data_IF_065761378336
#
_entry.id   IF_065761378336
#
_cell.length_a   1.000
_cell.length_b   1.000
_cell.length_c   1.000
_cell.angle_alpha   90.00
_cell.angle_beta   90.00
_cell.angle_gamma   90.00
#
_symmetry.space_group_name_H-M   'P 1'
#
loop_
_entity.id
_entity.type
_entity.pdbx_description
1 polymer ?
#
# COMPACT_ATOMS: atom_id res chain seq x y z
N UNK A 1 -14.66 -15.08 13.60
CA UNK A 1 -14.36 -16.64 13.66
C UNK A 1 -14.53 -17.08 12.33
N UNK A 2 -13.68 -18.06 12.15
CA UNK A 2 -13.91 -18.78 10.72
C UNK A 2 -14.99 -19.54 10.75
N UNK A 3 -16.10 -19.31 10.28
CA UNK A 3 -17.17 -20.56 10.67
C UNK A 3 -16.67 -21.45 9.24
N UNK A 4 -16.22 -22.64 9.12
CA UNK A 4 -15.58 -23.39 8.34
C UNK A 4 -16.59 -23.70 7.04
N UNK A 5 -17.48 -22.99 7.13
CA UNK A 5 -18.69 -23.73 5.76
C UNK A 5 -19.02 -22.14 4.89
N UNK A 6 -18.39 -22.37 3.62
CA UNK A 6 -19.14 -21.11 2.38
C UNK A 6 -19.93 -21.71 2.10
N UNK A 7 -21.33 -20.54 1.84
CA UNK A 7 -22.40 -20.51 1.37
C UNK A 7 -21.93 -20.98 -0.48
N UNK A 8 -22.57 -21.43 -0.46
CA UNK A 8 -22.54 -22.34 -2.63
C UNK A 8 -21.15 -22.81 -3.38
N UNK A 9 -20.51 -23.45 -1.96
CA UNK A 9 -19.08 -23.84 -2.28
C UNK A 9 -19.11 -25.27 -2.04
N UNK A 10 -18.38 -26.09 -2.27
CA UNK A 10 -18.17 -27.48 -1.96
C UNK A 10 -17.30 -27.32 -0.22
N UNK A 11 -18.24 -28.03 0.86
CA UNK A 11 -17.76 -27.94 2.22
C UNK A 11 -16.80 -28.85 2.12
N UNK A 12 -15.62 -28.32 2.74
CA UNK A 12 -14.26 -29.11 3.44
C UNK A 12 -14.19 -28.38 4.93
N UNK A 13 -13.56 -29.78 5.03
CA UNK A 13 -12.92 -29.64 7.01
C UNK A 13 -11.92 -28.68 6.72
N UNK A 14 -11.65 -27.49 7.99
CA UNK A 14 -11.09 -26.68 7.99
C UNK A 14 -10.61 -27.00 9.73
N UNK A 15 -9.00 -27.47 9.43
CA UNK A 15 -8.08 -27.60 10.62
C UNK A 15 -8.44 -26.57 11.95
N UNK A 16 -8.89 -25.22 11.39
CA UNK A 16 -8.38 -24.02 12.47
C UNK A 16 -9.92 -24.00 12.31
N UNK A 17 -10.96 -24.02 13.35
CA UNK A 17 -12.50 -23.81 13.08
C UNK A 17 -12.62 -23.43 14.86
N UNK A 18 -13.86 -22.47 15.57
CA UNK A 18 -13.43 -21.64 16.96
C UNK A 18 -14.76 -23.05 17.46
N UNK A 19 -15.64 -23.68 16.49
CA UNK A 19 -17.24 -24.33 17.19
C UNK A 19 -16.86 -25.03 18.14
N UNK A 20 -15.38 -26.21 18.22
CA UNK A 20 -15.31 -26.90 19.04
C UNK A 20 -15.36 -26.00 20.65
N UNK A 21 -14.38 -25.09 20.33
CA UNK A 21 -14.15 -24.50 21.55
C UNK A 21 -15.65 -24.00 22.48
N UNK A 22 -15.93 -23.31 20.99
CA UNK A 22 -17.19 -22.47 21.95
C UNK A 22 -18.49 -22.90 21.96
N UNK A 23 -18.47 -24.65 21.66
CA UNK A 23 -19.07 -25.48 22.52
C UNK A 23 -18.90 -26.06 23.41
N UNK A 24 -17.66 -26.11 23.82
CA UNK A 24 -16.86 -26.68 25.28
C UNK A 24 -17.21 -25.26 26.43
N UNK A 25 -16.82 -24.20 25.86
CA UNK A 25 -16.70 -23.10 26.73
C UNK A 25 -18.52 -22.83 27.40
N UNK A 26 -19.52 -22.91 26.33
CA UNK A 26 -21.00 -22.99 26.52
C UNK A 26 -21.18 -24.07 27.46
N UNK A 27 -20.77 -25.36 27.39
CA UNK A 27 -21.14 -26.58 28.84
C UNK A 27 -20.66 -26.22 29.73
N UNK A 28 -18.87 -25.85 29.68
CA UNK A 28 -18.79 -25.37 30.68
C UNK A 28 -19.59 -24.20 31.67
N UNK A 29 -19.72 -22.83 31.05
CA UNK A 29 -20.99 -22.19 31.13
C UNK A 29 -22.06 -22.72 32.38
N UNK A 30 -23.02 -23.26 30.54
CA UNK A 30 -24.04 -24.29 31.52
C UNK A 30 -24.18 -24.69 32.62
N UNK A 31 -22.99 -25.64 32.99
CA UNK A 31 -22.28 -25.92 34.54
C UNK A 31 -22.35 -25.46 35.49
N UNK A 32 -22.13 -24.15 35.10
CA UNK A 32 -21.27 -23.22 36.18
C UNK A 32 -21.74 -22.40 36.44
N UNK A 33 -22.51 -21.68 35.52
CA UNK A 33 -23.42 -20.09 35.40
C UNK A 33 -22.28 -18.73 36.07
N UNK A 34 -22.94 -18.73 37.37
CA UNK A 34 -21.76 -17.27 37.83
C UNK A 34 -20.57 -17.72 38.34
N UNK A 35 -20.10 -19.04 38.08
CA UNK A 35 -18.98 -19.41 38.96
C UNK A 35 -18.34 -19.41 37.48
N UNK A 36 -18.64 -19.48 36.34
CA UNK A 36 -17.86 -20.09 35.05
C UNK A 36 -16.29 -18.70 34.99
N UNK A 37 -15.61 -19.15 34.84
CA UNK A 37 -14.19 -18.66 34.31
C UNK A 37 -13.53 -19.14 33.48
N UNK A 38 -12.74 -18.11 32.29
CA UNK A 38 -11.74 -18.71 31.61
C UNK A 38 -11.06 -17.57 31.06
N UNK A 39 -9.65 -18.51 30.80
CA UNK A 39 -8.72 -17.64 30.10
C UNK A 39 -7.95 -17.30 29.12
N UNK A 40 -9.68 -18.08 28.31
CA UNK A 40 -9.67 -18.29 26.68
C UNK A 40 -10.01 -16.60 26.22
N UNK A 41 -8.91 -16.00 25.10
CA UNK A 41 -8.78 -14.47 25.24
C UNK A 41 -10.23 -14.63 24.29
N UNK A 42 -10.87 -15.56 23.26
CA UNK A 42 -11.90 -15.36 22.31
C UNK A 42 -13.68 -15.69 22.93
N UNK A 43 -12.94 -15.43 24.77
CA UNK A 43 -14.61 -15.83 25.27
C UNK A 43 -14.41 -14.43 26.48
N UNK A 44 -15.24 -13.37 26.18
CA UNK A 44 -15.16 -12.40 27.22
C UNK A 44 -16.60 -12.61 27.94
N UNK A 45 -16.11 -12.57 29.69
CA UNK A 45 -17.64 -12.15 30.66
C UNK A 45 -17.56 -10.82 31.17
N UNK A 46 -18.85 -10.67 30.94
CA UNK A 46 -19.37 -9.46 31.04
C UNK A 46 -20.53 -9.28 32.05
N UNK A 47 -20.35 -8.63 33.20
CA UNK A 47 -21.24 -8.07 33.72
C UNK A 47 -22.76 -7.92 32.78
N UNK A 48 -24.08 -8.47 33.52
CA UNK A 48 -25.63 -8.31 33.29
C UNK A 48 -25.92 -6.82 33.43
N UNK A 49 -25.44 -5.85 34.14
CA UNK A 49 -25.76 -4.54 34.24
C UNK A 49 -25.38 -4.10 33.35
N UNK A 50 -23.96 -4.22 32.58
CA UNK A 50 -23.24 -3.41 31.69
C UNK A 50 -23.73 -3.53 30.22
N UNK A 51 -24.49 -5.33 29.82
CA UNK A 51 -25.17 -5.31 28.95
C UNK A 51 -27.15 -4.49 29.08
N UNK A 52 -27.49 -4.12 30.02
CA UNK A 52 -28.42 -3.54 30.40
C UNK A 52 -28.15 -1.68 29.93
N UNK A 53 -27.11 -1.66 30.40
CA UNK A 53 -26.69 0.17 30.13
C UNK A 53 -26.20 0.22 28.88
N UNK A 54 -25.87 -0.99 27.79
CA UNK A 54 -25.21 -0.72 26.68
C UNK A 54 -26.27 -1.13 25.61
N UNK A 55 -26.85 -0.76 24.71
CA UNK A 55 -28.19 -0.76 23.81
C UNK A 55 -27.91 -1.78 22.64
N UNK A 56 -27.16 -2.56 22.59
CA UNK A 56 -26.58 -3.88 21.67
C UNK A 56 -25.31 -4.63 22.00
N UNK A 57 -26.06 -6.09 21.81
CA UNK A 57 -25.30 -7.47 22.40
C UNK A 57 -24.88 -7.69 20.83
N UNK A 58 -24.17 -6.77 20.18
CA UNK A 58 -22.88 -7.10 19.91
C UNK A 58 -21.68 -7.94 20.19
N UNK A 59 -21.01 -8.70 19.97
CA UNK A 59 -19.76 -9.44 20.38
C UNK A 59 -18.64 -8.69 20.05
N UNK A 60 -18.39 -7.76 19.04
CA UNK A 60 -17.06 -6.91 18.58
C UNK A 60 -16.88 -5.58 19.31
N UNK A 61 -18.25 -5.29 20.59
CA UNK A 61 -17.94 -4.01 21.47
C UNK A 61 -17.72 -4.50 22.56
N UNK A 62 -16.95 -5.23 23.08
CA UNK A 62 -16.43 -5.77 24.58
C UNK A 62 -15.19 -6.13 24.35
N UNK A 63 -14.57 -6.49 23.27
CA UNK A 63 -12.95 -6.46 23.05
C UNK A 63 -12.64 -4.78 22.94
N UNK A 64 -11.71 -4.84 23.73
CA UNK A 64 -10.43 -3.64 23.73
C UNK A 64 -10.19 -3.70 21.85
N UNK A 65 -9.24 -2.15 21.63
CA UNK A 65 -8.40 -2.85 20.22
C UNK A 65 -7.15 -3.67 20.45
N UNK A 66 -6.44 -4.00 21.76
CA UNK A 66 -5.36 -4.67 21.45
C UNK A 66 -5.90 -6.02 21.49
N UNK A 67 -6.85 -6.47 22.39
CA UNK A 67 -7.42 -7.65 22.60
C UNK A 67 -7.91 -7.98 21.00
N UNK A 68 -8.95 -7.32 20.30
CA UNK A 68 -9.19 -7.82 18.72
C UNK A 68 -7.72 -7.41 18.41
N UNK A 69 -6.50 -7.20 18.47
CA UNK A 69 -5.24 -7.45 17.98
C UNK A 69 -4.76 -8.62 17.85
N UNK A 70 -4.76 -8.53 19.09
CA UNK A 70 -4.37 -10.22 20.15
C UNK A 70 -4.99 -11.32 19.65
N UNK A 71 -6.32 -11.21 19.26
CA UNK A 71 -7.41 -12.22 18.32
C UNK A 71 -6.94 -12.16 16.76
N UNK A 72 -6.08 -11.15 16.34
CA UNK A 72 -6.32 -11.63 14.39
C UNK A 72 -7.37 -11.34 14.14
N UNK A 73 -8.23 -10.25 15.08
CA UNK A 73 -9.75 -9.15 14.30
C UNK A 73 -9.11 -8.01 13.87
N UNK A 74 -8.26 -7.91 13.92
CA UNK A 74 -7.83 -6.40 13.67
C UNK A 74 -6.12 -6.69 13.42
N UNK A 75 -5.72 -5.43 12.51
CA UNK A 75 -4.79 -5.32 12.19
C UNK A 75 -3.96 -4.99 13.02
N UNK A 76 -2.53 -4.71 13.41
CA UNK A 76 -1.92 -3.86 14.33
C UNK A 76 -1.52 -2.67 13.16
N UNK A 77 -2.28 -2.00 13.25
CA UNK A 77 -2.23 -0.56 12.10
C UNK A 77 -1.22 0.14 12.96
N UNK A 78 0.19 0.47 13.09
CA UNK A 78 1.11 1.41 13.69
C UNK A 78 0.65 2.89 13.82
N UNK A 79 -0.02 3.15 15.15
CA UNK A 79 -0.14 4.68 15.31
C UNK A 79 1.05 5.42 15.86
N UNK A 80 1.35 6.78 15.23
CA UNK A 80 2.05 7.86 16.07
C UNK A 80 1.11 8.93 16.22
N UNK A 81 2.03 9.45 17.23
CA UNK A 81 1.37 10.72 17.65
C UNK A 81 1.93 12.01 16.50
N UNK A 82 0.86 13.14 16.93
CA UNK A 82 1.31 13.79 15.76
C UNK A 82 2.51 14.56 15.78
N UNK A 83 3.40 14.46 17.10
CA UNK A 83 4.51 15.04 16.90
C UNK A 83 5.50 14.13 16.04
N UNK A 84 5.59 13.04 16.62
CA UNK A 84 6.14 11.91 15.81
C UNK A 84 5.99 12.06 14.34
N UNK A 85 4.53 11.95 13.83
CA UNK A 85 4.65 12.21 12.23
C UNK A 85 5.21 13.50 12.07
N UNK A 86 5.40 14.95 12.34
CA UNK A 86 5.96 15.38 11.87
C UNK A 86 7.91 15.34 11.68
N UNK A 87 8.13 14.88 12.92
CA UNK A 87 9.22 14.63 12.72
C UNK A 87 9.82 13.33 11.93
N UNK A 88 8.91 12.61 10.95
CA UNK A 88 9.09 11.63 10.06
C UNK A 88 9.38 12.34 8.61
N UNK A 89 8.00 13.30 8.71
CA UNK A 89 8.07 14.45 7.60
C UNK A 89 9.44 15.03 7.30
N UNK A 90 9.69 15.57 8.58
CA UNK A 90 10.95 16.40 8.57
C UNK A 90 12.49 15.79 8.20
N UNK A 91 12.82 14.71 8.61
CA UNK A 91 13.41 13.76 8.45
C UNK A 91 13.48 12.68 7.08
N UNK A 92 12.13 12.93 6.43
CA UNK A 92 12.22 12.75 4.85
C UNK A 92 12.42 13.95 3.71
N UNK A 93 12.35 14.60 4.50
CA UNK A 93 12.70 16.26 3.84
C UNK A 93 14.10 16.45 3.94
N UNK A 94 15.11 16.08 5.33
CA UNK A 94 16.41 15.74 5.22
C UNK A 94 17.18 15.45 4.25
N UNK A 95 16.36 13.89 4.23
CA UNK A 95 17.11 13.03 3.26
C UNK A 95 16.85 13.33 1.86
N UNK A 96 15.70 13.78 1.35
CA UNK A 96 15.73 14.29 0.29
C UNK A 96 16.52 15.82 -0.45
N UNK A 97 17.19 16.36 0.67
CA UNK A 97 17.97 17.03 0.64
C UNK A 97 19.53 16.59 0.82
N UNK A 98 19.68 15.78 1.47
CA UNK A 98 21.15 14.97 1.16
C UNK A 98 21.30 14.37 -0.46
N UNK A 99 20.18 14.23 -1.19
CA UNK A 99 20.30 14.00 -2.88
C UNK A 99 20.79 15.10 -3.46
N UNK A 100 21.26 15.89 -3.21
CA UNK A 100 21.33 17.10 -4.01
C UNK A 100 22.73 17.18 -4.21
N UNK A 101 24.44 16.93 -3.52
CA UNK A 101 25.09 16.77 -3.16
C UNK A 101 25.68 15.80 -4.28
N UNK A 102 25.36 14.39 -3.86
CA UNK A 102 25.97 13.36 -4.88
C UNK A 102 25.24 13.00 -5.93
N UNK A 103 24.14 13.94 -6.73
CA UNK A 103 23.87 14.16 -7.52
C UNK A 103 24.91 15.14 -8.41
N UNK A 104 24.67 16.31 -7.81
CA UNK A 104 26.34 17.19 -8.53
C UNK A 104 28.05 16.59 -8.47
N UNK A 105 28.01 15.72 -7.65
CA UNK A 105 28.88 14.94 -7.45
C UNK A 105 29.44 13.91 -9.15
N UNK A 106 28.51 13.11 -9.37
CA UNK A 106 27.85 12.47 -10.24
C UNK A 106 27.76 13.05 -11.66
N UNK A 107 26.83 14.05 -12.05
CA UNK A 107 27.24 15.35 -12.85
C UNK A 107 28.53 15.11 -12.97
N UNK A 108 29.35 15.92 -12.43
CA UNK A 108 30.74 16.22 -12.24
C UNK A 108 31.53 15.69 -12.80
N UNK A 109 31.70 14.18 -12.29
CA UNK A 109 32.41 12.99 -13.18
C UNK A 109 31.98 12.44 -14.03
N UNK A 110 30.96 12.68 -14.58
CA UNK A 110 30.32 12.32 -15.67
C UNK A 110 30.86 13.14 -16.99
N UNK A 111 31.13 14.59 -16.28
CA UNK A 111 31.24 15.49 -17.21
C UNK A 111 33.03 16.16 -17.34
N UNK A 112 33.55 14.88 -16.63
CA UNK A 112 35.15 14.69 -16.15
C UNK A 112 35.35 13.30 -17.57
N UNK A 113 34.91 12.97 -17.92
CA UNK A 113 35.16 12.03 -18.83
C UNK A 113 35.54 12.50 -20.18
N UNK A 114 36.97 12.24 -20.29
CA UNK A 114 37.32 12.87 -22.04
C UNK A 114 36.83 11.92 -23.17
N UNK A 115 37.40 10.71 -22.72
CA UNK A 115 36.80 9.98 -23.77
C UNK A 115 36.04 8.60 -23.23
N UNK A 116 35.20 8.34 -24.57
CA UNK A 116 34.75 6.60 -24.07
C UNK A 116 34.73 5.71 -25.29
N UNK A 117 34.86 4.31 -25.18
CA UNK A 117 34.72 3.67 -26.62
C UNK A 117 33.04 2.96 -26.39
N UNK A 118 32.75 2.86 -27.64
CA UNK A 118 31.16 2.14 -28.02
C UNK A 118 31.61 0.50 -27.95
N UNK A 119 31.04 -0.21 -27.01
CA UNK A 119 31.40 -1.74 -27.21
C UNK A 119 29.78 -2.16 -27.32
N UNK A 120 29.72 -3.65 -28.17
CA UNK A 120 29.08 -4.05 -28.52
C UNK A 120 28.95 -5.44 -27.44
N UNK A 121 27.53 -5.74 -26.70
CA UNK A 121 27.34 -6.74 -25.82
C UNK A 121 27.65 -8.02 -26.33
N UNK A 122 27.48 -8.03 -27.52
CA UNK A 122 27.84 -9.18 -28.45
C UNK A 122 29.56 -9.35 -28.61
N UNK A 123 29.90 -8.50 -28.28
CA UNK A 123 31.56 -8.94 -28.18
C UNK A 123 32.26 -9.75 -27.07
N UNK A 124 32.42 -11.17 -27.63
CA UNK A 124 32.71 -12.35 -26.83
C UNK A 124 34.11 -12.59 -26.08
N UNK A 125 35.04 -11.09 -26.76
CA UNK A 125 36.05 -10.92 -25.99
C UNK A 125 36.11 -10.11 -24.58
N UNK A 126 34.72 -9.37 -24.59
CA UNK A 126 34.62 -8.80 -23.36
C UNK A 126 33.52 -9.69 -22.65
N UNK A 127 32.44 -9.69 -22.89
CA UNK A 127 30.84 -10.78 -22.34
C UNK A 127 30.80 -11.74 -22.78
N UNK A 128 29.86 -12.93 -21.99
CA UNK A 128 29.23 -14.05 -23.10
C UNK A 128 27.95 -13.42 -22.37
N UNK A 129 26.97 -13.78 -22.96
CA UNK A 129 25.38 -13.26 -22.68
C UNK A 129 24.84 -14.96 -22.93
N UNK A 130 24.15 -15.70 -21.87
CA UNK A 130 23.40 -16.72 -21.87
C UNK A 130 21.77 -16.35 -21.05
N UNK A 131 21.03 -17.25 -21.22
CA UNK A 131 19.82 -16.96 -20.43
C UNK A 131 19.56 -18.82 -19.74
N UNK A 132 18.97 -18.71 -19.01
CA UNK A 132 18.63 -19.79 -18.05
C UNK A 132 17.84 -20.81 -18.43
N UNK A 133 17.66 -21.58 -18.14
CA UNK A 133 16.34 -23.03 -18.19
C UNK A 133 15.62 -23.13 -17.14
N UNK A 134 14.27 -23.69 -17.58
CA UNK A 134 12.97 -23.22 -16.69
C UNK A 134 13.56 -24.18 -15.69
N UNK A 135 13.25 -23.25 -14.61
CA UNK A 135 13.27 -24.57 -13.37
C UNK A 135 11.90 -25.06 -12.69
N UNK A 136 12.14 -26.87 -12.34
CA UNK A 136 10.92 -27.22 -12.23
C UNK A 136 10.49 -27.27 -10.46
N UNK A 137 9.36 -27.56 -10.12
CA UNK A 137 8.91 -27.83 -8.48
C UNK A 137 9.51 -28.42 -7.71
N UNK A 138 10.25 -29.66 -8.41
CA UNK A 138 11.11 -30.50 -8.02
C UNK A 138 12.21 -30.17 -7.68
N UNK A 139 12.72 -28.95 -8.25
CA UNK A 139 14.11 -28.65 -7.88
C UNK A 139 13.96 -27.52 -6.93
N UNK A 140 12.90 -26.98 -5.93
CA UNK A 140 12.83 -26.07 -4.85
C UNK A 140 13.33 -26.83 -3.90
N UNK A 141 13.92 -26.12 -2.93
CA UNK A 141 14.36 -26.67 -1.71
C UNK A 141 13.97 -25.16 -1.16
N UNK A 142 14.32 -25.83 0.75
CA UNK A 142 14.41 -24.24 1.52
C UNK A 142 15.31 -23.39 1.77
N UNK A 143 15.21 -22.22 1.57
CA UNK A 143 16.01 -20.80 1.64
C UNK A 143 17.51 -21.04 2.55
N UNK A 144 17.34 -22.39 3.60
CA UNK A 144 18.33 -22.31 4.34
C UNK A 144 19.03 -22.75 4.16
N UNK A 145 19.19 -24.18 2.83
CA UNK A 145 20.09 -24.40 2.63
C UNK A 145 20.01 -24.45 1.10
N UNK A 146 19.71 -23.49 0.40
CA UNK A 146 19.54 -23.38 -0.69
C UNK A 146 20.37 -22.40 -1.61
N UNK A 147 20.55 -22.51 -3.18
CA UNK A 147 21.25 -21.49 -3.91
C UNK A 147 19.72 -20.59 -4.55
N UNK A 148 19.71 -19.11 -4.53
CA UNK A 148 19.08 -18.05 -4.89
C UNK A 148 18.95 -18.50 -6.33
N UNK A 149 18.04 -18.58 -6.75
CA UNK A 149 17.35 -18.27 -8.30
C UNK A 149 16.63 -17.35 -8.70
N UNK A 150 17.01 -16.80 -9.72
CA UNK A 150 16.38 -15.05 -10.46
C UNK A 150 15.82 -15.77 -11.46
N UNK A 151 14.60 -15.06 -11.50
CA UNK A 151 13.91 -15.30 -12.84
C UNK A 151 13.55 -13.80 -13.61
N UNK A 152 12.41 -12.70 -13.56
CA UNK A 152 12.50 -11.50 -14.27
C UNK A 152 12.57 -10.32 -13.02
N UNK A 153 12.17 -11.00 -11.91
CA UNK A 153 12.55 -10.04 -10.96
C UNK A 153 14.29 -10.43 -10.68
N UNK A 154 15.32 -9.46 -10.82
CA UNK A 154 16.53 -9.95 -10.50
C UNK A 154 17.12 -9.22 -9.29
N UNK A 155 17.00 -8.72 -8.33
CA UNK A 155 16.29 -8.24 -7.44
C UNK A 155 16.29 -9.10 -5.84
N UNK A 156 15.15 -9.61 -5.57
CA UNK A 156 14.82 -11.10 -5.21
C UNK A 156 15.02 -12.45 -5.92
N UNK A 157 15.24 -13.80 -4.94
CA UNK A 157 15.23 -14.90 -5.30
C UNK A 157 13.80 -15.16 -5.85
N UNK A 158 13.45 -16.17 -7.13
CA UNK A 158 12.21 -16.28 -7.35
C UNK A 158 12.02 -17.36 -6.91
N UNK A 159 13.01 -18.50 -6.32
CA UNK A 159 12.85 -20.14 -5.34
C UNK A 159 14.35 -19.73 -4.95
N UNK A 160 15.03 -21.10 -4.42
CA UNK A 160 16.00 -21.72 -4.16
C UNK A 160 16.61 -23.07 -4.25
N UNK A 161 17.66 -23.44 -5.09
CA UNK A 161 17.61 -25.04 -5.45
C UNK A 161 18.94 -25.05 -5.23
N UNK A 162 18.68 -26.35 -5.30
CA UNK A 162 20.62 -27.44 -4.52
C UNK A 162 21.62 -27.15 -5.71
N UNK A 163 21.63 -26.91 -6.96
CA UNK A 163 22.22 -26.50 -7.91
C UNK A 163 22.47 -25.29 -8.50
N UNK A 164 23.16 -24.88 -9.17
CA UNK A 164 23.49 -23.71 -10.28
C UNK A 164 23.98 -24.15 -11.45
N UNK A 165 23.07 -23.25 -12.28
CA UNK A 165 23.61 -23.20 -13.50
C UNK A 165 24.65 -22.54 -13.98
N UNK A 166 25.24 -21.75 -13.27
CA UNK A 166 26.47 -20.88 -13.35
C UNK A 166 27.47 -21.86 -13.27
N UNK A 167 28.65 -22.49 -14.11
CA UNK A 167 29.79 -22.53 -13.63
C UNK A 167 30.95 -22.25 -13.25
N UNK A 168 31.11 -20.97 -13.56
CA UNK A 168 32.39 -20.11 -12.76
C UNK A 168 31.58 -19.04 -11.94
N UNK A 169 32.19 -18.81 -10.85
CA UNK A 169 32.18 -17.42 -10.10
C UNK A 169 32.85 -17.15 -9.81
N UNK A 170 34.58 -17.11 -10.42
CA UNK A 170 35.78 -16.37 -10.47
C UNK A 170 35.51 -15.20 -11.44
N UNK A 171 34.65 -14.80 -11.84
CA UNK A 171 33.98 -13.72 -12.25
C UNK A 171 32.72 -13.03 -12.24
N UNK A 172 32.55 -11.80 -12.05
CA UNK A 172 31.45 -10.98 -12.39
C UNK A 172 29.80 -11.12 -12.93
N UNK A 173 28.77 -11.11 -12.73
CA UNK A 173 27.97 -11.37 -14.10
C UNK A 173 26.85 -9.91 -13.38
N UNK A 174 26.21 -9.42 -15.20
CA UNK A 174 25.30 -8.84 -14.78
C UNK A 174 24.15 -9.46 -15.11
N UNK A 175 23.07 -9.58 -14.06
CA UNK A 175 21.64 -10.16 -14.74
C UNK A 175 20.68 -9.19 -15.15
N UNK A 176 19.85 -9.71 -16.19
CA UNK A 176 18.79 -8.39 -16.36
C UNK A 176 17.91 -9.32 -16.46
N UNK A 177 16.48 -9.05 -16.48
CA UNK A 177 14.98 -9.47 -16.59
C UNK A 177 14.68 -8.99 -17.73
N UNK A 178 14.05 -10.67 -18.48
CA UNK A 178 13.73 -10.89 -19.76
C UNK A 178 11.87 -10.29 -19.91
N UNK A 179 11.43 -10.06 -18.64
CA UNK A 179 10.14 -10.14 -19.07
C UNK A 179 10.06 -9.08 -17.91
N UNK A 180 8.66 -7.92 -18.25
CA UNK A 180 8.56 -7.30 -16.63
C UNK A 180 9.38 -6.42 -16.93
N UNK A 181 9.90 -5.49 -15.98
CA UNK A 181 10.56 -4.14 -15.68
C UNK A 181 11.86 -4.13 -16.36
N UNK A 182 12.48 -5.08 -17.25
CA UNK A 182 13.64 -5.04 -18.02
C UNK A 182 14.50 -4.17 -16.59
N UNK A 183 15.23 -5.04 -15.90
CA UNK A 183 15.96 -4.51 -14.80
C UNK A 183 17.47 -5.32 -14.19
N UNK A 184 18.56 -4.33 -13.81
CA UNK A 184 19.85 -5.09 -13.88
C UNK A 184 20.22 -4.86 -12.49
N UNK A 185 20.82 -6.40 -12.35
CA UNK A 185 21.41 -6.52 -10.97
C UNK A 185 22.69 -7.44 -11.08
N UNK A 186 24.05 -6.95 -10.21
CA UNK A 186 25.48 -7.79 -10.10
C UNK A 186 25.36 -8.53 -9.11
N UNK A 187 26.00 -9.75 -9.77
CA UNK A 187 26.20 -10.73 -9.00
C UNK A 187 27.84 -10.80 -8.71
N UNK A 188 28.08 -10.25 -8.18
CA UNK A 188 29.83 -10.05 -7.76
C UNK A 188 30.34 -11.26 -7.41
N UNK A 189 31.78 -11.30 -7.38
CA UNK A 189 33.08 -12.78 -7.60
C UNK A 189 32.17 -13.59 -6.41
N UNK A 190 32.12 -14.49 -6.74
CA UNK A 190 32.21 -16.02 -5.40
C UNK A 190 30.57 -15.57 -4.76
N UNK A 191 29.49 -15.37 -5.12
CA UNK A 191 28.44 -15.35 -4.94
C UNK A 191 27.36 -16.54 -5.87
N UNK A 192 27.52 -17.42 -4.98
CA UNK A 192 26.90 -18.50 -5.82
C UNK A 192 25.39 -18.08 -6.00
N UNK A 193 24.79 -18.30 -7.60
CA UNK A 193 23.19 -17.99 -7.48
C UNK A 193 23.13 -19.17 -8.76
N UNK A 194 21.47 -19.34 -9.33
CA UNK A 194 21.43 -19.68 -10.71
C UNK A 194 20.08 -19.03 -11.09
N UNK A 195 19.29 -19.06 -12.57
CA UNK A 195 18.61 -18.56 -13.01
C UNK A 195 17.60 -19.20 -14.19
N UNK A 196 16.85 -18.59 -14.34
CA UNK A 196 15.88 -19.39 -15.32
C UNK A 196 16.12 -18.71 -16.62
N UNK A 197 14.67 -19.33 -17.29
CA UNK A 197 14.33 -18.78 -18.76
C UNK A 197 13.86 -17.26 -18.98
N UNK A 198 13.58 -16.71 -17.47
CA UNK A 198 12.84 -15.28 -17.54
C UNK A 198 13.86 -14.12 -17.06
N UNK A 199 15.36 -15.14 -17.02
CA UNK A 199 17.14 -13.67 -16.66
C UNK A 199 17.70 -14.16 -17.39
N UNK A 200 18.10 -13.17 -17.78
CA UNK A 200 19.56 -13.54 -18.83
C UNK A 200 20.97 -13.08 -17.78
N UNK A 201 21.59 -13.25 -18.05
CA UNK A 201 23.49 -13.41 -17.43
C UNK A 201 24.33 -12.44 -18.40
N UNK A 202 25.11 -11.78 -17.96
CA UNK A 202 26.11 -10.98 -18.66
C UNK A 202 27.27 -11.78 -18.34
N UNK A 203 27.96 -12.37 -18.33
CA UNK A 203 29.55 -12.58 -17.85
C UNK A 203 30.20 -11.67 -18.37
N UNK A 204 30.77 -10.95 -17.41
CA UNK A 204 31.85 -10.41 -17.98
C UNK A 204 33.22 -10.77 -17.71
N UNK A 205 34.43 -10.82 -18.95
CA UNK A 205 35.39 -11.75 -19.15
C UNK A 205 36.71 -10.53 -18.89
N UNK A 206 37.06 -9.32 -19.27
CA UNK A 206 37.30 -8.56 -19.20
C UNK A 206 37.60 -7.86 -17.68
N UNK A 207 38.44 -8.04 -16.84
CA UNK A 207 38.41 -7.43 -15.66
C UNK A 207 38.50 -6.37 -15.41
N UNK A 208 39.03 -5.31 -16.28
CA UNK A 208 38.99 -3.98 -16.51
C UNK A 208 37.10 -2.99 -17.03
N UNK A 209 36.73 -4.03 -17.03
CA UNK A 209 35.15 -3.77 -16.52
C UNK A 209 34.71 -3.89 -15.63
N UNK A 210 33.88 -2.91 -14.67
CA UNK A 210 33.12 -2.63 -13.75
C UNK A 210 31.97 -3.01 -13.60
N UNK A 211 31.57 -4.12 -12.81
CA UNK A 211 30.07 -4.75 -13.20
C UNK A 211 29.16 -3.58 -13.31
N UNK A 212 29.42 -3.05 -12.08
CA UNK A 212 28.24 -1.95 -11.80
C UNK A 212 28.36 -1.00 -12.83
N UNK A 213 28.93 -0.18 -12.96
CA UNK A 213 29.10 0.72 -13.83
C UNK A 213 28.16 0.31 -15.15
N UNK A 214 28.38 -0.87 -15.38
CA UNK A 214 27.87 -1.86 -16.83
C UNK A 214 26.76 -1.79 -16.55
N UNK A 215 25.89 -2.22 -15.29
CA UNK A 215 24.49 -2.50 -14.98
C UNK A 215 23.95 -0.81 -14.98
N UNK A 216 24.86 0.12 -14.04
CA UNK A 216 24.37 1.71 -14.36
C UNK A 216 23.74 1.99 -15.97
N UNK A 217 25.01 1.91 -16.45
CA UNK A 217 25.36 2.34 -17.70
C UNK A 217 23.77 1.91 -18.56
N UNK A 218 23.61 0.33 -18.54
CA UNK A 218 22.60 -0.27 -19.09
C UNK A 218 21.09 0.14 -18.47
N UNK A 219 20.96 0.17 -17.06
CA UNK A 219 19.71 0.61 -16.36
C UNK A 219 19.62 2.01 -17.21
N UNK A 220 20.41 3.53 -16.93
CA UNK A 220 20.44 4.64 -17.61
C UNK A 220 19.73 4.57 -18.83
N UNK A 221 20.03 3.91 -19.69
CA UNK A 221 19.89 3.64 -21.03
C UNK A 221 18.65 2.52 -21.77
N UNK A 222 18.51 2.07 -20.91
CA UNK A 222 17.19 1.23 -21.00
C UNK A 222 16.18 1.70 -21.70
N UNK A 223 15.68 3.31 -21.75
CA UNK A 223 14.38 3.48 -22.62
C UNK A 223 15.53 3.71 -23.85
N UNK A 224 16.32 3.71 -24.23
CA UNK A 224 16.95 3.53 -25.74
C UNK A 224 16.54 2.11 -26.21
N UNK A 225 16.68 1.36 -25.30
CA UNK A 225 16.57 -0.02 -25.78
C UNK A 225 15.22 -0.60 -26.57
N UNK A 226 14.10 0.50 -26.28
CA UNK A 226 12.40 0.40 -26.28
C UNK A 226 12.21 -0.87 -26.19
N UNK A 227 12.84 -1.71 -25.11
CA UNK A 227 12.50 -2.85 -24.69
C UNK A 227 11.13 -3.05 -23.57
N UNK A 228 10.04 -3.62 -23.70
CA UNK A 228 8.75 -3.62 -23.04
C UNK A 228 7.64 -5.04 -23.30
N UNK A 229 6.51 -4.96 -22.94
CA UNK A 229 6.02 -6.50 -22.94
C UNK A 229 5.47 -6.70 -24.44
N UNK A 230 6.23 -5.93 -25.23
CA UNK A 230 5.45 -5.91 -26.99
C UNK A 230 6.92 -6.72 -26.81
N UNK A 231 8.30 -5.67 -27.09
CA UNK A 231 9.54 -5.81 -27.48
C UNK A 231 10.17 -6.39 -26.55
N UNK A 232 10.52 -7.91 -25.98
CA UNK A 232 11.18 -8.26 -25.05
C UNK A 232 12.72 -8.89 -25.01
N UNK A 233 13.67 -8.40 -23.88
CA UNK A 233 14.95 -7.95 -23.53
C UNK A 233 15.43 -9.61 -23.62
N UNK A 234 15.37 -9.94 -24.95
CA UNK A 234 15.79 -11.56 -25.61
C UNK A 234 17.21 -11.19 -25.60
N UNK A 235 17.94 -12.67 -25.70
CA UNK A 235 19.14 -12.97 -25.54
C UNK A 235 19.55 -12.20 -26.86
N UNK A 236 18.93 -12.58 -28.31
CA UNK A 236 19.41 -11.89 -29.31
C UNK A 236 19.23 -10.23 -29.40
N UNK A 237 17.90 -9.62 -28.74
CA UNK A 237 17.94 -8.47 -28.31
C UNK A 237 19.07 -7.42 -27.64
N UNK A 238 19.35 -8.22 -26.67
CA UNK A 238 20.16 -7.84 -25.82
C UNK A 238 21.72 -7.91 -26.57
N UNK A 239 21.96 -8.56 -27.48
CA UNK A 239 23.30 -9.17 -28.30
C UNK A 239 23.42 -7.66 -28.78
N UNK A 240 22.21 -7.10 -29.35
CA UNK A 240 22.23 -5.29 -30.27
C UNK A 240 22.73 -4.68 -29.34
N UNK A 241 22.94 -4.51 -28.17
CA UNK A 241 22.95 -3.75 -27.44
C UNK A 241 24.31 -3.06 -27.47
N UNK A 242 24.36 -1.54 -27.40
CA UNK A 242 25.99 -1.06 -27.18
C UNK A 242 25.83 -0.48 -25.87
N UNK A 243 27.31 -0.34 -25.24
CA UNK A 243 27.45 0.17 -24.04
C UNK A 243 28.65 2.03 -24.18
N UNK A 244 28.07 2.46 -23.71
CA UNK A 244 29.75 3.18 -23.61
C UNK A 244 30.59 3.13 -22.16
N UNK A 245 32.30 2.90 -22.84
CA UNK A 245 32.89 2.30 -21.35
C UNK A 245 34.04 3.53 -21.68
N UNK A 246 34.32 4.30 -20.74
CA UNK A 246 35.01 5.90 -20.63
C UNK A 246 36.85 4.74 -20.90
N UNK A 247 37.60 5.08 -21.73
CA UNK A 247 39.21 5.31 -21.63
C UNK A 247 39.91 5.99 -21.14
N UNK A 248 40.63 6.01 -20.80
CA UNK A 248 41.72 6.80 -20.39
C UNK A 248 42.80 6.87 -21.56
N UNK A 249 44.32 8.38 -21.42
CA UNK A 249 44.75 8.67 -21.91
C UNK A 249 45.68 7.32 -23.15
N UNK A 250 45.97 5.99 -22.75
CA UNK A 250 46.50 5.39 -23.72
C UNK A 250 45.53 4.44 -24.64
N UNK A 251 43.69 4.42 -24.24
CA UNK A 251 43.16 4.07 -25.19
C UNK A 251 42.67 2.78 -24.46
N UNK A 252 42.98 2.50 -22.95
CA UNK A 252 42.55 1.44 -22.38
C UNK A 252 41.61 1.77 -21.82
N UNK A 253 40.48 0.54 -21.30
CA UNK A 253 39.34 1.23 -20.32
C UNK A 253 39.97 1.56 -18.87
N UNK A 254 39.33 2.84 -18.62
CA UNK A 254 39.53 3.30 -17.10
C UNK A 254 38.33 2.64 -15.99
N UNK A 255 39.28 2.04 -15.56
CA UNK A 255 38.62 1.04 -14.55
C UNK A 255 38.29 2.49 -13.10
N UNK A 256 39.30 3.61 -12.96
CA UNK A 256 39.00 4.50 -12.03
C UNK A 256 37.83 5.93 -12.42
N UNK A 257 37.85 5.53 -13.37
CA UNK A 257 36.35 6.53 -13.59
C UNK A 257 34.70 5.87 -13.85
N UNK A 258 35.31 4.49 -14.48
CA UNK A 258 34.03 3.45 -14.29
C UNK A 258 33.58 3.57 -12.59
N UNK A 259 34.45 2.86 -11.22
CA UNK A 259 34.28 2.44 -10.49
C UNK A 259 34.24 3.78 -9.45
N UNK A 260 34.21 5.21 -10.06
CA UNK A 260 33.93 6.43 -9.48
C UNK A 260 32.32 6.94 -9.52
N UNK A 261 32.36 6.22 -10.97
CA UNK A 261 30.55 6.84 -11.20
C UNK A 261 29.89 5.89 -10.37
N UNK A 262 30.36 4.40 -10.20
CA UNK A 262 29.47 3.09 -9.65
C UNK A 262 29.42 3.63 -8.62
N UNK A 263 30.22 3.81 -7.59
CA UNK A 263 29.98 4.64 -6.50
C UNK A 263 29.28 5.56 -5.90
N UNK A 264 28.76 6.68 -7.03
CA UNK A 264 28.28 7.68 -6.63
C UNK A 264 26.69 7.30 -6.73
N UNK A 265 26.27 6.37 -8.19
CA UNK A 265 25.21 5.61 -8.82
C UNK A 265 24.51 4.71 -7.38
N UNK A 266 25.45 4.08 -6.79
CA UNK A 266 25.31 2.86 -5.56
C UNK A 266 24.44 3.62 -4.19
N UNK A 267 25.31 5.16 -4.02
CA UNK A 267 25.04 5.64 -3.09
C UNK A 267 24.19 6.64 -3.23
N UNK A 268 23.74 6.94 -4.46
CA UNK A 268 22.55 7.66 -4.78
C UNK A 268 21.18 6.32 -4.44
N UNK A 269 21.39 5.48 -5.27
CA UNK A 269 20.23 4.19 -5.14
C UNK A 269 20.16 3.80 -3.65
N UNK A 270 20.88 4.10 -2.64
CA UNK A 270 20.61 3.96 -1.47
C UNK A 270 19.50 5.47 -0.79
N UNK A 271 19.79 6.33 -1.40
CA UNK A 271 19.26 7.13 -0.63
C UNK A 271 17.57 7.59 -1.27
N UNK A 272 17.47 6.90 -2.87
CA UNK A 272 16.08 6.76 -3.26
C UNK A 272 15.78 5.62 -2.55
N UNK A 273 16.21 4.48 -2.70
CA UNK A 273 15.75 3.23 -1.86
C UNK A 273 14.80 3.35 -0.39
N UNK A 274 16.02 4.64 0.49
CA UNK A 274 15.79 5.21 1.91
C UNK A 274 14.10 6.14 1.99
N UNK A 275 14.34 6.71 0.37
CA UNK A 275 13.46 7.98 0.47
C UNK A 275 11.83 7.05 -0.04
N UNK A 276 11.97 6.08 -0.90
CA UNK A 276 11.07 5.39 -1.27
C UNK A 276 10.55 5.18 0.18
N UNK A 277 11.06 4.20 1.25
CA UNK A 277 10.50 3.14 2.12
C UNK A 277 9.94 4.17 3.34
N UNK A 278 10.57 6.06 3.57
CA UNK A 278 10.25 6.92 4.40
C UNK A 278 9.03 7.00 3.56
N UNK A 279 8.58 7.35 2.48
CA UNK A 279 7.59 8.04 1.71
C UNK A 279 6.24 7.01 1.91
N UNK A 280 6.29 5.66 1.93
CA UNK A 280 5.62 4.09 2.43
C UNK A 280 4.59 4.89 3.45
N UNK A 281 5.90 4.66 4.47
CA UNK A 281 5.78 5.03 5.90
C UNK A 281 4.76 5.76 6.27
N UNK A 282 5.05 6.90 5.57
CA UNK A 282 4.43 8.18 5.84
C UNK A 282 2.78 8.16 5.44
N UNK A 283 2.36 7.65 4.30
CA UNK A 283 1.36 6.96 3.47
C UNK A 283 0.74 6.66 4.27
N UNK A 284 1.24 5.01 4.92
CA UNK A 284 0.19 4.03 5.28
C UNK A 284 0.01 4.51 6.93
N UNK A 285 1.25 5.18 7.62
CA UNK A 285 0.87 5.57 9.06
C UNK A 285 -0.57 6.37 9.11
N UNK A 286 -1.34 5.59 10.60
CA UNK A 286 -2.52 6.33 11.51
C UNK A 286 -1.83 7.36 12.34
N UNK A 287 -1.66 8.56 11.91
CA UNK A 287 -1.90 9.48 12.71
C UNK A 287 -3.21 9.46 13.86
N UNK A 288 -2.88 9.70 15.31
CA UNK A 288 -3.88 9.71 16.19
C UNK A 288 -3.37 11.03 16.98
N UNK A 289 -4.61 12.34 17.24
CA UNK A 289 -4.07 13.11 17.44
C UNK A 289 -4.66 12.76 19.25
N UNK A 290 -3.95 12.77 20.19
CA UNK A 290 -3.72 12.44 21.77
C UNK A 290 -4.57 13.97 21.80
N UNK A 291 -5.78 14.13 22.30
CA UNK A 291 -6.04 15.39 22.87
C UNK A 291 -6.40 15.59 23.73
N UNK A 292 -5.90 15.39 25.10
CA UNK A 292 -6.21 15.49 25.86
C UNK A 292 -7.06 16.54 27.14
N UNK A 293 -7.12 17.49 26.02
CA UNK A 293 -7.84 18.79 25.96
C UNK A 293 -8.77 19.06 25.86
N UNK A 294 -9.83 17.99 25.02
CA UNK A 294 -11.36 18.04 24.79
C UNK A 294 -12.24 17.06 25.70
N UNK A 295 -13.13 17.70 26.10
CA UNK A 295 -13.99 16.66 26.59
C UNK A 295 -15.23 16.09 25.42
N UNK A 296 -15.18 14.59 25.53
CA UNK A 296 -16.06 13.96 24.63
C UNK A 296 -17.21 13.59 25.34
N UNK A 297 -18.50 14.20 24.27
CA UNK A 297 -19.91 12.89 24.59
C UNK A 297 -20.37 11.96 23.44
N UNK A 298 -20.43 10.86 23.67
CA UNK A 298 -21.04 10.07 22.62
C UNK A 298 -22.40 10.28 22.38
N UNK A 299 -22.67 10.59 20.93
CA UNK A 299 -24.28 10.57 20.12
C UNK A 299 -24.71 9.62 19.86
N UNK A 300 -25.94 8.93 19.17
CA UNK A 300 -26.17 7.93 18.07
C UNK A 300 -25.96 8.90 16.78
N UNK A 301 -25.26 8.27 15.75
CA UNK A 301 -25.18 9.02 14.34
C UNK A 301 -26.60 9.29 13.99
N UNK A 302 -27.98 8.83 14.47
CA UNK A 302 -28.97 8.79 14.04
C UNK A 302 -30.00 9.88 14.71
N UNK A 303 -29.09 10.83 15.72
CA UNK A 303 -29.27 11.70 16.25
C UNK A 303 -29.19 13.19 15.70
N UNK A 304 -27.80 12.90 15.19
CA UNK A 304 -27.24 13.94 14.15
C UNK A 304 -27.06 14.26 12.87
N UNK A 305 -27.26 13.18 12.10
CA UNK A 305 -27.26 13.04 10.56
C UNK A 305 -28.24 11.72 10.06
N UNK A 306 -28.59 12.02 9.39
CA UNK A 306 -29.96 11.39 8.49
C UNK A 306 -29.09 10.46 7.40
N UNK A 307 -29.10 9.23 7.07
CA UNK A 307 -28.05 8.53 5.94
C UNK A 307 -29.26 8.03 4.97
N UNK A 308 -29.19 8.44 3.92
CA UNK A 308 -29.59 8.28 2.70
C UNK A 308 -29.00 7.87 1.64
N UNK A 309 -29.11 6.92 0.98
CA UNK A 309 -29.03 5.86 -0.19
C UNK A 309 -29.29 6.70 -1.74
N UNK A 310 -27.91 6.44 -2.44
CA UNK A 310 -28.42 7.27 -3.75
C UNK A 310 -29.33 6.57 -4.55
N UNK A 311 -29.48 7.06 -6.06
CA UNK A 311 -30.57 6.45 -6.83
C UNK A 311 -30.25 5.36 -7.83
N UNK A 312 -30.07 4.58 -7.41
CA UNK A 312 -29.95 3.29 -8.81
C UNK A 312 -30.34 3.93 -9.76
N UNK A 313 -30.70 4.89 -10.47
CA UNK A 313 -31.07 5.09 -12.13
C UNK A 313 -29.83 5.88 -12.59
N UNK A 314 -29.26 6.23 -11.56
CA UNK A 314 -28.01 7.27 -12.42
C UNK A 314 -27.11 6.49 -12.86
N UNK A 315 -26.87 5.64 -13.90
CA UNK A 315 -26.26 5.24 -14.55
C UNK A 315 -25.27 5.86 -15.80
N UNK A 316 -24.33 5.14 -16.22
CA UNK A 316 -23.78 6.05 -17.50
C UNK A 316 -24.57 6.32 -18.49
N UNK A 317 -25.63 5.04 -18.60
CA UNK A 317 -26.56 4.90 -19.48
C UNK A 317 -27.10 6.19 -19.46
N UNK A 318 -28.00 6.37 -18.78
CA UNK A 318 -28.44 7.68 -18.13
C UNK A 318 -27.87 8.89 -18.62
N UNK A 319 -26.38 8.81 -17.70
CA UNK A 319 -26.01 10.46 -18.48
C UNK A 319 -25.62 10.38 -20.19
N UNK A 320 -25.62 9.77 -20.73
CA UNK A 320 -25.58 9.83 -21.53
C UNK A 320 -27.15 10.32 -22.41
N UNK A 321 -28.16 9.98 -22.10
CA UNK A 321 -29.09 10.50 -22.07
C UNK A 321 -29.59 11.65 -21.81
N UNK A 322 -29.08 11.97 -21.00
CA UNK A 322 -29.52 13.30 -20.02
C UNK A 322 -28.14 14.43 -19.58
N UNK A 323 -26.98 14.43 -20.68
CA UNK A 323 -26.28 15.04 -20.71
C UNK A 323 -26.71 16.99 -20.32
N UNK A 324 -25.71 16.71 -18.94
CA UNK A 324 -25.72 18.52 -18.84
C UNK A 324 -24.25 18.34 -17.30
N UNK A 325 -24.44 19.84 -17.31
CA UNK A 325 -23.07 20.50 -16.11
C UNK A 325 -22.96 19.34 -14.60
N UNK A 326 -23.95 18.86 -14.53
CA UNK A 326 -23.89 18.35 -12.87
C UNK A 326 -23.42 17.05 -12.72
N UNK A 327 -22.17 17.04 -11.68
CA UNK A 327 -21.70 15.79 -11.54
C UNK A 327 -22.50 14.80 -10.65
N UNK A 328 -22.50 13.43 -11.38
CA UNK A 328 -22.87 12.03 -10.48
C UNK A 328 -21.62 11.04 -9.94
N UNK A 329 -21.54 11.41 -8.86
CA UNK A 329 -21.04 10.63 -8.08
C UNK A 329 -21.19 8.82 -8.12
N UNK A 330 -20.59 7.57 -7.65
CA UNK A 330 -20.52 6.53 -7.52
C UNK A 330 -19.36 6.28 -6.11
N UNK A 331 -19.32 5.16 -5.99
CA UNK A 331 -18.47 4.22 -5.46
C UNK A 331 -17.10 5.43 -5.17
N UNK A 332 -16.74 5.36 -6.95
CA UNK A 332 -15.63 6.32 -6.80
C UNK A 332 -14.88 7.25 -6.03
N UNK A 333 -13.91 7.92 -5.23
CA UNK A 333 -13.73 8.99 -4.53
C UNK A 333 -12.61 9.76 -5.53
N UNK A 334 -11.63 9.37 -6.92
CA UNK A 334 -11.59 9.75 -7.86
C UNK A 334 -12.13 10.98 -8.28
N UNK A 335 -13.08 10.59 -8.86
CA UNK A 335 -13.98 11.05 -10.44
C UNK A 335 -15.34 11.04 -10.32
N UNK A 336 -16.05 11.76 -10.46
CA UNK A 336 -17.63 11.43 -11.42
C UNK A 336 -17.79 10.49 -12.35
N UNK A 337 -18.69 9.79 -12.09
CA UNK A 337 -19.43 8.57 -13.23
C UNK A 337 -19.93 8.70 -14.31
N UNK A 338 -20.39 10.32 -14.42
CA UNK A 338 -21.22 11.04 -15.60
C UNK A 338 -21.42 12.26 -14.92
N UNK A 339 -21.83 13.24 -16.38
CA UNK A 339 -22.51 14.50 -15.81
C UNK A 339 -23.84 14.72 -16.60
N UNK A 340 -25.14 14.91 -15.73
CA UNK A 340 -26.46 15.15 -16.00
C UNK A 340 -26.77 16.58 -16.05
N UNK A 341 -28.12 17.15 -16.32
CA UNK A 341 -28.90 17.63 -16.45
C UNK A 341 -29.78 18.43 -15.15
N UNK A 342 -29.74 17.83 -14.62
CA UNK A 342 -30.13 17.67 -13.09
C UNK A 342 -29.59 17.55 -11.93
N UNK A 343 -30.02 17.60 -10.47
CA UNK A 343 -29.37 17.88 -9.27
C UNK A 343 -30.15 17.02 -8.41
N UNK A 344 -29.68 16.31 -7.56
CA UNK A 344 -30.59 15.97 -6.67
C UNK A 344 -30.01 17.04 -4.99
N UNK A 345 -29.18 16.81 -4.66
CA UNK A 345 -28.01 18.18 -3.67
C UNK A 345 -27.42 19.64 -4.52
N UNK A 346 -27.54 20.79 -3.87
CA UNK A 346 -27.28 21.62 -3.96
C UNK A 346 -26.84 22.06 -2.74
N UNK A 347 -25.34 22.48 -2.33
CA UNK A 347 -24.34 22.59 -0.95
C UNK A 347 -24.04 21.91 -0.65
N UNK A 348 -23.11 21.75 0.68
CA UNK A 348 -22.12 20.69 1.13
C UNK A 348 -22.63 19.66 1.45
N UNK A 349 -22.10 18.80 1.62
CA UNK A 349 -22.43 17.72 2.14
C UNK A 349 -21.80 16.27 2.01
N UNK A 350 -22.20 15.71 3.22
CA UNK A 350 -21.04 14.34 3.46
C UNK A 350 -21.55 13.15 2.84
N UNK A 351 -20.46 12.75 2.03
CA UNK A 351 -21.38 11.12 1.52
C UNK A 351 -20.61 9.60 1.42
N UNK A 352 -20.67 8.62 1.78
CA UNK A 352 -20.03 7.67 1.35
C UNK A 352 -19.85 6.37 0.41
N UNK A 353 -19.35 5.88 0.24
CA UNK A 353 -19.12 4.69 -0.69
C UNK A 353 -20.33 3.23 0.02
N UNK A 354 -20.79 2.94 -0.78
CA UNK A 354 -21.97 1.99 0.04
C UNK A 354 -21.27 0.47 -0.51
N UNK A 355 -20.63 0.54 -1.92
CA UNK A 355 -19.90 -0.43 -2.36
C UNK A 355 -18.63 -0.62 -2.84
N UNK A 356 -17.79 -2.13 -3.33
CA UNK A 356 -16.80 -1.55 -3.71
C UNK A 356 -15.62 -1.45 -2.39
N UNK A 357 -14.71 -0.48 -1.81
CA UNK A 357 -14.19 0.22 -0.66
C UNK A 357 -15.09 0.73 -0.09
N UNK A 358 -16.23 0.12 0.08
CA UNK A 358 -17.09 0.83 1.21
C UNK A 358 -16.61 1.79 2.67
N UNK A 359 -17.12 2.47 2.25
CA UNK A 359 -16.71 3.40 4.09
C UNK A 359 -16.20 4.59 3.91
N UNK A 360 -15.87 4.85 2.56
CA UNK A 360 -14.34 6.18 2.10
C UNK A 360 -15.72 7.28 2.47
N UNK A 361 -15.48 8.22 2.69
CA UNK A 361 -15.90 9.50 2.87
C UNK A 361 -15.88 10.42 2.30
N UNK A 362 -16.48 10.94 1.48
CA UNK A 362 -16.22 12.48 0.68
C UNK A 362 -17.10 13.57 1.28
N UNK A 363 -16.70 14.77 1.64
CA UNK A 363 -17.18 15.95 1.28
C UNK A 363 -17.60 16.95 0.21
N UNK A 364 -18.68 16.34 -0.49
CA UNK A 364 -19.15 17.59 -1.76
C UNK A 364 -19.90 18.67 -1.09
N UNK A 365 -19.28 19.60 -2.80
CA UNK A 365 -20.22 20.94 -2.36
C UNK A 365 -20.14 21.11 -3.81
N UNK A 366 -21.99 22.05 -3.75
CA UNK A 366 -22.57 22.63 -4.81
C UNK A 366 -23.28 21.88 -5.13
N UNK A 367 -23.50 21.72 -6.86
CA UNK A 367 -24.86 20.93 -7.57
C UNK A 367 -24.38 19.68 -7.85
N UNK A 368 -24.99 18.27 -7.34
CA UNK A 368 -24.74 17.22 -7.58
C UNK A 368 -25.51 16.14 -7.36
N UNK A 369 -25.30 14.86 -8.15
CA UNK A 369 -26.11 13.88 -7.55
C UNK A 369 -25.65 12.16 -7.42
N UNK A 370 -26.03 11.20 -6.75
CA UNK A 370 -25.31 10.73 -5.89
C UNK A 370 -25.84 8.93 -6.76
N UNK A 371 -25.23 7.69 -7.42
CA UNK A 371 -25.91 6.95 -7.54
C UNK A 371 -25.84 5.61 -6.54
N UNK A 372 -26.97 4.62 -6.61
CA UNK A 372 -27.17 3.62 -5.69
C UNK A 372 -25.75 2.78 -4.92
N UNK A 373 -24.27 3.21 -5.36
CA UNK A 373 -23.09 3.07 -4.67
C UNK A 373 -22.46 3.74 -3.98
N UNK A 374 -23.06 4.64 -3.77
CA UNK A 374 -22.87 6.13 -2.58
C UNK A 374 -23.87 6.43 -1.68
N UNK A 375 -23.70 6.79 -0.75
CA UNK A 375 -24.97 7.09 0.36
C UNK A 375 -24.63 8.82 0.34
N UNK A 376 -25.65 9.24 1.43
CA UNK A 376 -25.45 10.81 1.84
C UNK A 376 -25.85 11.20 3.20
N UNK A 377 -25.13 11.67 4.07
CA UNK A 377 -25.45 11.85 5.63
C UNK A 377 -26.03 13.46 5.79
N UNK A 378 -27.23 13.77 5.80
CA UNK A 378 -27.72 14.83 5.66
C UNK A 378 -27.52 15.17 7.45
N UNK A 379 -27.67 16.72 7.64
CA UNK A 379 -27.54 17.18 9.30
C UNK A 379 -29.19 17.03 9.57
N UNK A 380 -29.52 17.06 10.48
CA UNK A 380 -31.16 16.56 10.68
C UNK A 380 -31.74 18.27 11.92
N UNK A 381 -32.35 18.72 11.76
CA UNK A 381 -33.08 19.45 12.04
C UNK A 381 -32.27 21.03 12.09
N UNK A 382 -31.72 21.16 10.71
CA UNK A 382 -31.03 22.20 10.45
C UNK A 382 -29.82 22.51 11.41
N UNK A 383 -29.05 21.66 12.19
CA UNK A 383 -28.13 21.65 12.98
C UNK A 383 -26.58 22.75 12.10
N UNK A 384 -26.61 23.36 13.41
CA UNK A 384 -25.23 24.37 12.83
C UNK A 384 -24.05 24.13 13.52
N UNK A 385 -24.04 23.48 14.43
CA UNK A 385 -23.34 22.78 15.35
C UNK A 385 -22.39 21.71 15.07
N UNK A 386 -22.19 21.19 14.34
CA UNK A 386 -21.97 19.95 13.99
C UNK A 386 -21.08 20.33 12.17
N UNK A 387 -19.55 20.67 12.92
CA UNK A 387 -18.19 20.19 11.70
C UNK A 387 -18.20 19.10 10.52
N UNK A 388 -18.67 19.45 9.26
CA UNK A 388 -18.53 17.86 8.69
C UNK A 388 -17.21 17.62 8.11
N UNK A 389 -16.30 18.42 8.22
CA UNK A 389 -14.81 17.60 7.54
C UNK A 389 -14.15 16.92 9.14
N UNK A 390 -14.84 17.88 10.60
CA UNK A 390 -14.54 16.66 11.73
C UNK A 390 -15.24 15.26 11.93
N UNK A 391 -16.59 15.40 11.07
CA UNK A 391 -17.40 14.45 11.00
C UNK A 391 -16.90 13.52 10.04
N UNK A 392 -16.06 13.56 8.82
CA UNK A 392 -15.35 12.96 7.83
C UNK A 392 -14.45 12.20 8.49
N UNK A 393 -13.34 12.87 9.69
CA UNK A 393 -11.97 12.12 10.07
C UNK A 393 -12.92 11.04 11.26
N UNK A 394 -13.71 11.50 12.40
CA UNK A 394 -14.11 10.92 13.22
C UNK A 394 -15.11 9.57 12.56
N UNK A 395 -15.86 9.36 11.34
CA UNK A 395 -16.73 8.37 11.03
C UNK A 395 -16.13 7.63 10.01
N UNK A 396 -14.70 8.46 8.66
CA UNK A 396 -14.60 7.27 7.75
C UNK A 396 -13.87 5.75 8.89
N UNK A 397 -13.09 6.15 9.68
CA UNK A 397 -12.70 4.74 10.29
C UNK A 397 -13.57 3.83 10.90
N UNK A 398 -14.58 4.41 11.23
CA UNK A 398 -15.95 3.67 11.74
C UNK A 398 -16.83 2.74 10.64
N UNK A 399 -16.51 3.45 9.79
CA UNK A 399 -17.44 2.99 8.64
C UNK A 399 -16.93 1.89 7.80
N UNK A 400 -14.99 2.27 7.88
CA UNK A 400 -14.57 1.04 7.25
C UNK A 400 -14.67 -0.18 8.30
N UNK A 401 -14.51 -0.10 9.45
CA UNK A 401 -14.99 -0.77 10.17
C UNK A 401 -16.05 -1.88 10.05
N UNK A 402 -17.01 -1.18 9.52
CA UNK A 402 -18.14 -1.70 10.03
C UNK A 402 -18.65 -2.46 8.65
N UNK A 403 -17.85 -1.98 7.48
CA UNK A 403 -17.99 -2.29 6.36
C UNK A 403 -17.82 -4.30 6.12
N UNK A 404 -18.80 -4.75 5.36
CA UNK A 404 -18.25 -6.05 5.57
C UNK A 404 -18.44 -6.45 4.27
N UNK A 405 -17.33 -7.24 3.85
CA UNK A 405 -17.08 -8.14 2.36
C UNK A 405 -16.07 -8.84 2.50
N UNK A 406 -15.53 -9.14 1.20
CA UNK A 406 -14.46 -10.12 0.91
C UNK A 406 -12.92 -8.68 1.19
N UNK A 407 -11.99 -9.54 1.82
CA UNK A 407 -10.92 -8.91 1.78
C UNK A 407 -10.24 -9.63 0.20
N UNK A 408 -9.38 -8.69 -0.29
CA UNK A 408 -8.51 -8.99 -1.43
C UNK A 408 -7.18 -9.82 -0.89
N UNK A 409 -6.71 -10.36 -1.79
CA UNK A 409 -5.05 -11.60 -1.43
C UNK A 409 -4.02 -10.78 -0.62
N UNK A 410 -4.35 -9.14 -0.54
CA UNK A 410 -3.67 -9.22 0.36
C UNK A 410 -3.93 -7.91 1.50
N UNK A 411 -4.62 -8.83 2.17
CA UNK A 411 -5.97 -8.18 3.57
C UNK A 411 -6.75 -7.17 3.08
N UNK A 412 -6.43 -6.06 1.93
CA UNK A 412 -7.05 -4.67 1.51
C UNK A 412 -8.41 -5.08 1.00
N UNK A 413 -9.45 -4.30 1.62
CA UNK A 413 -11.07 -4.16 1.51
C UNK A 413 -11.27 -4.02 0.10
N UNK A 414 -11.31 -5.32 -0.73
CA UNK A 414 -11.42 -5.07 -2.69
C UNK A 414 -13.32 -4.93 -2.80
N UNK A 415 -13.92 -5.45 -1.76
CA UNK A 415 -15.39 -5.95 -2.26
C UNK A 415 -16.40 -5.58 -0.74
N UNK A 416 -15.84 -4.41 -0.09
CA UNK A 416 -17.15 -4.21 1.26
C UNK A 416 -18.44 -4.16 0.62
N UNK A 417 -19.50 -3.45 1.52
CA UNK A 417 -20.92 -3.01 1.62
C UNK A 417 -20.48 -2.70 2.94
N UNK A 418 -21.70 -0.92 3.05
CA UNK A 418 -21.64 -0.58 4.10
C UNK A 418 -23.44 0.09 3.82
N UNK A 419 -24.37 -0.60 3.51
CA UNK A 419 -25.73 0.22 3.51
C UNK A 419 -26.35 1.13 4.78
N UNK A 420 -27.07 1.93 4.57
CA UNK A 420 -27.39 2.99 5.39
C UNK A 420 -27.75 1.78 6.72
N UNK A 421 -28.72 0.91 7.08
CA UNK A 421 -29.30 0.36 8.10
C UNK A 421 -28.12 -0.21 9.09
N UNK A 422 -26.99 -0.20 8.51
CA UNK A 422 -25.59 -0.64 9.17
C UNK A 422 -25.21 0.46 10.03
N UNK A 423 -25.46 1.30 10.03
CA UNK A 423 -25.27 2.94 10.56
C UNK A 423 -26.02 3.10 11.59
N UNK A 424 -27.07 2.47 12.13
CA UNK A 424 -27.89 3.04 12.71
C UNK A 424 -27.16 3.22 14.08
N UNK A 425 -26.55 1.94 14.85
CA UNK A 425 -25.90 1.60 16.01
C UNK A 425 -24.60 2.52 16.34
N UNK A 426 -24.23 3.54 15.19
CA UNK A 426 -22.91 4.01 15.49
C UNK A 426 -23.00 4.88 16.73
N UNK A 427 -21.90 5.09 17.74
CA UNK A 427 -22.05 5.79 18.43
C UNK A 427 -20.67 7.25 18.04
N UNK A 428 -21.23 7.98 18.05
CA UNK A 428 -19.79 9.66 17.70
C UNK A 428 -19.62 10.07 18.77
N UNK A 429 -18.04 10.22 18.81
CA UNK A 429 -17.82 11.24 19.84
C UNK A 429 -17.62 12.57 19.19
N UNK A 430 -18.16 13.65 19.68
CA UNK A 430 -18.39 14.69 19.79
C UNK A 430 -17.71 15.42 20.73
N UNK A 431 -16.79 16.53 20.45
CA UNK A 431 -16.19 17.50 21.50
C UNK A 431 -17.20 18.38 22.60
N UNK A 432 -17.25 17.91 23.34
CA UNK A 432 -18.50 19.07 24.53
C UNK A 432 -17.81 19.97 25.22
N UNK A 433 -18.06 21.30 25.47
CA UNK A 433 -17.69 22.48 26.30
C UNK A 433 -17.91 21.68 28.29
N UNK A 434 -17.65 22.56 28.67
CA UNK A 434 -17.58 22.53 30.43
C UNK A 434 -19.51 22.29 30.66
N UNK A 435 -20.51 22.41 30.00
CA UNK A 435 -21.61 22.09 29.73
C UNK A 435 -22.03 21.13 29.81
N UNK A 436 -21.81 20.45 28.82
CA UNK A 436 -22.10 19.59 28.29
C UNK A 436 -22.75 19.63 26.65
N UNK A 437 -22.58 20.99 26.05
CA UNK A 437 -23.17 21.59 25.28
C UNK A 437 -22.32 20.97 24.03
N UNK A 438 -22.41 21.01 22.31
CA UNK A 438 -21.60 20.79 21.71
C UNK A 438 -20.42 22.13 21.49
N UNK A 439 -19.44 21.90 21.14
CA UNK A 439 -18.13 22.52 21.03
C UNK A 439 -17.63 22.47 19.48
N UNK A 440 -18.64 23.51 18.50
CA UNK A 440 -18.38 23.99 17.32
C UNK A 440 -16.83 23.90 17.04
N UNK A 441 -15.87 24.68 17.99
CA UNK A 441 -14.83 25.63 17.67
C UNK A 441 -13.77 24.67 17.43
N UNK A 442 -13.76 23.47 18.73
CA UNK A 442 -13.23 22.56 19.24
C UNK A 442 -13.20 21.39 18.01
N UNK A 443 -14.25 20.81 17.30
CA UNK A 443 -14.53 20.18 16.05
C UNK A 443 -13.95 20.84 14.91
N UNK A 444 -13.96 22.18 14.75
CA UNK A 444 -12.79 22.85 13.67
C UNK A 444 -11.26 23.34 13.51
N UNK A 445 -10.70 22.93 14.81
CA UNK A 445 -9.46 22.87 15.59
C UNK A 445 -9.19 21.40 15.10
N UNK A 446 -10.11 20.62 15.41
CA UNK A 446 -9.41 19.25 15.56
C UNK A 446 -9.23 18.93 13.73
N UNK A 447 -10.36 19.47 13.14
CA UNK A 447 -10.50 18.93 11.55
C UNK A 447 -9.38 20.06 10.74
N UNK A 448 -8.56 20.68 11.25
CA UNK A 448 -8.08 21.66 10.89
C UNK A 448 -6.58 21.30 10.67
N UNK A 449 -6.41 20.10 11.93
CA UNK A 449 -5.03 19.42 11.82
C UNK A 449 -5.22 17.87 11.29
N UNK A 450 -6.12 16.95 11.25
CA UNK A 450 -6.21 16.03 10.00
C UNK A 450 -6.13 16.63 8.84
N UNK A 451 -6.79 17.97 8.45
CA UNK A 451 -6.52 18.30 6.76
C UNK A 451 -5.37 18.76 6.73
N UNK A 452 -4.41 19.23 7.47
CA UNK A 452 -3.10 19.42 7.41
C UNK A 452 -2.64 17.81 7.10
N UNK A 453 -2.40 16.94 8.11
CA UNK A 453 -1.87 16.05 7.88
C UNK A 453 -1.80 15.15 6.47
N UNK A 454 -3.58 15.29 6.43
CA UNK A 454 -4.01 14.98 4.70
C UNK A 454 -3.44 15.73 3.38
N UNK A 455 -2.84 16.73 3.57
CA UNK A 455 -2.47 17.18 2.64
C UNK A 455 -0.77 16.93 2.78
N UNK A 456 0.15 17.09 3.81
CA UNK A 456 1.17 16.77 4.14
C UNK A 456 1.26 15.32 3.51
N UNK A 457 1.18 14.49 3.67
CA UNK A 457 0.68 12.95 3.06
C UNK A 457 0.29 12.92 1.39
N UNK A 458 -0.07 13.94 1.04
CA UNK A 458 -0.52 14.22 -0.81
C UNK A 458 1.00 14.39 -0.91
N UNK A 459 1.60 15.93 -0.41
CA UNK A 459 2.66 16.25 -0.80
C UNK A 459 3.43 15.38 -1.10
N UNK A 460 3.59 14.53 0.26
CA UNK A 460 5.05 13.62 0.34
C UNK A 460 5.12 12.59 -0.81
N UNK A 461 3.59 11.88 -0.76
CA UNK A 461 3.03 11.21 -2.25
C UNK A 461 3.59 11.54 -3.59
N UNK A 462 3.17 12.76 -3.63
CA UNK A 462 3.03 13.05 -5.10
C UNK A 462 4.49 14.01 -5.54
N UNK A 463 5.73 14.37 -5.06
CA UNK A 463 6.93 14.36 -5.05
C UNK A 463 7.97 13.15 -4.95
#
# INVERSE_FOLDING_TARGET
>A
SEIGETRDVYRFDIDQNDLEVASDLFNMFKGAKSKFRTDDKRCKIVDIEDFYNGTHWSVDRWWTRDEKIALGIEDNIETVSLEDYIGMVSDTASTLMEFDEPLRELVKKKSAIVSSIEVSLNDKTLFDLSIGKRLLRKDYIEASGGIPAYSSNVFSPFVYTSYSNVVDFSVPYVLWGIDGTFEFNVMPIGKKFAYTDHCGVIKIKNPKINPYYLAYTLEENKHKYGFDRGLRASLSNMKSVKVSIPIDDSGEFDESAQSSIADSMLGMRQIRDNLSEKRTNIAEIKVVLEDENYKYSYFPLTNILEPIKGLSKYTKKYGNLHEGPYPVYSASSKKALTYIDTFDYDGKYMTWSTNGFAGTILVLDGKFSINGDRGVLILKDGRTDIDLDYMKFTLEPLFRDLAKGRKGDNGEDEFTKLYPSMLNDIMIPVPVDEHGSIDLCAQKEIATKYLAIERSKDEVVSK
#
